data_IF_207574633557
#
_entry.id   IF_207574633557
#
_cell.length_a   1.000
_cell.length_b   1.000
_cell.length_c   1.000
_cell.angle_alpha   90.00
_cell.angle_beta   90.00
_cell.angle_gamma   90.00
#
_symmetry.space_group_name_H-M   'P 1'
#
loop_
_entity.id
_entity.type
_entity.pdbx_description
1 polymer ?
#
# COMPACT_ATOMS: atom_id res chain seq x y z
N UNK A 1 25.21 27.86 37.84
CA UNK A 1 25.36 27.67 36.50
C UNK A 1 23.53 26.35 36.23
N UNK A 2 22.86 26.64 35.62
CA UNK A 2 21.75 26.23 35.71
C UNK A 2 22.02 25.38 33.81
N UNK A 3 22.08 23.53 34.48
CA UNK A 3 21.75 22.18 34.26
C UNK A 3 20.97 22.68 32.46
N UNK A 4 20.97 22.92 31.32
CA UNK A 4 19.87 22.96 30.44
C UNK A 4 20.24 21.57 29.86
N UNK A 5 19.60 20.31 30.91
CA UNK A 5 19.56 18.80 30.74
C UNK A 5 18.35 19.11 29.41
N UNK A 6 19.21 18.50 28.56
CA UNK A 6 18.17 18.29 27.42
C UNK A 6 17.08 16.97 27.81
N UNK A 7 15.51 18.24 28.25
CA UNK A 7 14.25 18.07 28.19
C UNK A 7 13.95 17.38 26.90
N UNK A 8 13.98 15.70 27.06
CA UNK A 8 13.86 14.93 26.51
C UNK A 8 12.04 15.17 26.10
N UNK A 9 11.75 16.03 24.80
CA UNK A 9 10.35 15.86 24.32
C UNK A 9 9.56 15.18 24.66
N UNK A 10 8.22 15.03 25.73
CA UNK A 10 7.75 13.87 26.10
C UNK A 10 6.84 13.90 25.00
N UNK A 11 7.01 14.48 23.65
CA UNK A 11 6.54 14.11 22.38
C UNK A 11 6.88 12.92 21.52
N UNK A 12 5.85 11.80 21.24
CA UNK A 12 6.30 10.97 21.17
C UNK A 12 7.50 9.57 21.06
N UNK A 13 7.84 8.90 21.78
CA UNK A 13 8.67 7.91 21.30
C UNK A 13 8.83 7.70 20.00
N UNK A 14 10.52 7.40 19.77
CA UNK A 14 10.61 6.63 18.89
C UNK A 14 10.57 5.36 18.76
N UNK A 15 9.09 5.29 18.60
CA UNK A 15 8.45 3.85 18.54
C UNK A 15 8.86 3.02 17.51
N UNK A 16 9.59 2.08 17.08
CA UNK A 16 9.76 1.14 16.37
C UNK A 16 8.42 0.72 15.63
N UNK A 17 7.49 0.78 14.74
CA UNK A 17 6.29 0.80 14.55
C UNK A 17 6.79 -0.39 13.30
N UNK A 18 6.07 -1.62 13.89
CA UNK A 18 5.75 -3.19 12.99
C UNK A 18 5.01 -2.53 11.62
N UNK A 19 5.59 -3.48 10.21
CA UNK A 19 5.17 -2.89 9.17
C UNK A 19 3.75 -3.99 9.13
N UNK A 20 2.78 -3.16 8.81
CA UNK A 20 1.98 -4.38 8.23
C UNK A 20 1.59 -5.11 7.51
N UNK A 21 1.25 -5.99 7.54
CA UNK A 21 1.51 -7.24 5.74
C UNK A 21 1.10 -6.44 4.71
N UNK A 22 2.24 -6.65 3.57
CA UNK A 22 2.19 -5.87 2.45
C UNK A 22 0.70 -6.45 1.42
N UNK A 23 1.15 -7.87 1.66
CA UNK A 23 0.11 -8.52 1.12
C UNK A 23 -1.78 -8.72 1.77
N UNK A 24 -2.79 -8.33 1.22
CA UNK A 24 -4.02 -7.91 1.93
C UNK A 24 -5.09 -8.11 1.20
N UNK A 25 -6.59 -7.99 2.04
CA UNK A 25 -7.57 -8.06 0.98
C UNK A 25 -8.30 -7.07 1.83
N UNK A 26 -9.21 -6.50 0.93
CA UNK A 26 -9.90 -5.45 1.39
C UNK A 26 -11.21 -6.34 0.61
N UNK A 27 -12.29 -6.17 1.76
CA UNK A 27 -13.73 -6.45 1.86
C UNK A 27 -14.88 -5.19 1.38
N UNK A 28 -15.56 -5.39 0.93
CA UNK A 28 -16.77 -4.64 1.04
C UNK A 28 -18.11 -5.15 0.27
N UNK A 29 -19.05 -4.54 0.38
CA UNK A 29 -20.80 -4.56 -0.35
C UNK A 29 -21.10 -4.58 -1.65
N UNK A 30 -20.77 -5.66 -2.17
CA UNK A 30 -20.80 -5.45 -3.74
C UNK A 30 -22.55 -5.24 -4.28
N UNK A 31 -23.36 -5.84 -3.41
CA UNK A 31 -24.76 -5.38 -3.66
C UNK A 31 -25.00 -3.98 -3.51
N UNK A 32 -24.30 -3.31 -2.85
CA UNK A 32 -24.51 -1.67 -2.35
C UNK A 32 -24.03 -0.85 -3.73
N UNK A 33 -25.50 0.09 -4.28
CA UNK A 33 -25.03 0.95 -5.60
C UNK A 33 -23.84 2.16 -4.91
N UNK A 34 -24.05 2.61 -3.76
CA UNK A 34 -22.96 3.58 -2.69
C UNK A 34 -21.85 2.84 -2.60
N UNK A 35 -21.39 1.76 -3.00
CA UNK A 35 -20.20 1.16 -3.39
C UNK A 35 -20.00 1.29 -4.51
N UNK A 36 -20.72 0.22 -5.11
CA UNK A 36 -20.69 -0.10 -6.92
C UNK A 36 -21.23 1.13 -7.61
N UNK A 37 -20.59 1.90 -8.50
CA UNK A 37 -21.44 2.95 -8.86
C UNK A 37 -20.91 2.52 -10.63
N UNK A 38 -21.77 2.29 -11.04
CA UNK A 38 -21.98 1.43 -12.46
C UNK A 38 -21.94 2.71 -13.82
N UNK A 39 -22.01 4.08 -13.09
CA UNK A 39 -22.09 5.27 -13.97
C UNK A 39 -20.71 5.35 -14.16
N UNK A 40 -20.16 5.43 -13.11
CA UNK A 40 -18.50 6.13 -13.02
C UNK A 40 -17.35 4.61 -12.91
N UNK A 41 -18.07 3.47 -13.41
CA UNK A 41 -17.53 2.15 -13.10
C UNK A 41 -16.42 2.11 -11.26
N UNK A 42 -16.76 2.52 -10.53
CA UNK A 42 -15.87 2.92 -9.20
C UNK A 42 -16.23 1.90 -8.77
N UNK A 43 -15.59 1.52 -7.88
CA UNK A 43 -15.95 0.37 -6.45
C UNK A 43 -15.23 1.56 -5.35
N UNK A 44 -15.76 2.01 -4.50
CA UNK A 44 -15.49 2.67 -2.81
C UNK A 44 -15.42 1.79 -1.74
N UNK A 45 -13.94 1.79 -1.66
CA UNK A 45 -13.46 1.34 -0.56
C UNK A 45 -12.37 1.98 0.42
N UNK A 46 -12.82 2.51 1.52
CA UNK A 46 -12.17 3.40 2.27
C UNK A 46 -10.64 2.96 2.57
N UNK A 47 -10.02 4.23 2.40
CA UNK A 47 -8.64 4.04 2.88
C UNK A 47 -7.61 2.66 2.29
N UNK A 48 -8.37 2.96 0.80
CA UNK A 48 -7.33 1.72 0.47
C UNK A 48 -6.25 1.53 0.05
N UNK A 49 -5.65 0.99 -0.37
CA UNK A 49 -4.04 0.61 -0.60
C UNK A 49 -3.60 -0.15 -1.74
N UNK A 50 -4.77 -0.08 -2.57
CA UNK A 50 -4.20 -0.23 -3.51
C UNK A 50 -3.51 1.10 -4.97
N UNK A 51 -2.81 0.70 -5.60
CA UNK A 51 -1.94 1.77 -6.42
C UNK A 51 -2.20 1.13 -7.63
N UNK A 52 -2.51 2.23 -8.97
CA UNK A 52 -2.88 1.97 -10.32
C UNK A 52 -1.39 1.31 -10.76
N UNK A 53 -1.75 0.17 -11.55
CA UNK A 53 -1.37 -0.70 -12.21
C UNK A 53 -1.12 -2.38 -11.52
N UNK A 54 -1.70 -2.21 -9.63
CA UNK A 54 -1.64 -3.27 -8.88
C UNK A 54 -2.46 -3.88 -9.15
N UNK A 55 -1.79 -5.57 -9.25
CA UNK A 55 -2.63 -6.98 -9.72
C UNK A 55 -3.76 -6.90 -8.64
N UNK A 56 -4.52 -7.28 -8.85
CA UNK A 56 -6.03 -7.46 -7.93
C UNK A 56 -6.67 -8.79 -8.02
N UNK A 57 -6.67 -9.86 -7.12
CA UNK A 57 -8.10 -10.97 -7.27
C UNK A 57 -9.22 -10.24 -6.73
N UNK A 58 -10.01 -10.44 -7.88
CA UNK A 58 -10.94 -10.58 -7.28
C UNK A 58 -11.74 -11.68 -6.85
N UNK A 59 -12.99 -11.55 -5.74
CA UNK A 59 -13.79 -12.35 -5.04
C UNK A 59 -14.75 -11.88 -4.95
N UNK A 60 -16.34 -12.93 -5.45
CA UNK A 60 -17.56 -12.13 -5.26
C UNK A 60 -17.83 -13.13 -3.54
N UNK A 61 -16.87 -13.79 -2.81
CA UNK A 61 -17.50 -14.37 -1.39
C UNK A 61 -18.47 -15.64 -1.80
N UNK A 62 -18.49 -16.53 -2.60
CA UNK A 62 -19.43 -17.03 -2.84
C UNK A 62 -21.16 -16.73 -3.53
N UNK A 63 -21.26 -15.16 -4.02
CA UNK A 63 -22.42 -15.08 -4.30
C UNK A 63 -22.41 -14.50 -5.75
N UNK A 64 -22.90 -13.83 -6.20
CA UNK A 64 -23.79 -12.92 -7.49
C UNK A 64 -22.15 -12.11 -7.56
N UNK A 65 -21.51 -12.33 -8.74
CA UNK A 65 -20.51 -11.18 -9.54
C UNK A 65 -20.58 -9.97 -9.28
N UNK A 66 -20.51 -8.68 -9.56
CA UNK A 66 -20.68 -7.09 -9.87
C UNK A 66 -20.23 -7.91 -11.83
N UNK A 67 -21.72 -7.21 -12.17
CA UNK A 67 -21.52 -7.72 -13.55
C UNK A 67 -20.66 -6.69 -14.19
N UNK A 68 -19.74 -7.36 -15.11
CA UNK A 68 -18.50 -7.38 -15.55
C UNK A 68 -17.64 -7.82 -14.95
N UNK A 69 -17.10 -8.08 -13.58
CA UNK A 69 -16.60 -8.73 -13.21
C UNK A 69 -16.65 -10.40 -13.24
N UNK A 70 -15.40 -11.20 -13.17
CA UNK A 70 -15.65 -12.78 -12.81
C UNK A 70 -14.70 -13.16 -11.42
N UNK A 71 -15.41 -14.04 -10.86
CA UNK A 71 -14.76 -14.38 -9.99
C UNK A 71 -13.45 -15.11 -9.80
N UNK A 72 -12.68 -14.70 -9.34
CA UNK A 72 -11.31 -15.63 -9.30
C UNK A 72 -10.24 -15.03 -10.18
N UNK A 73 -10.60 -13.98 -10.81
CA UNK A 73 -10.21 -13.51 -12.01
C UNK A 73 -8.84 -11.62 -11.40
N UNK A 74 -7.86 -12.11 -12.00
CA UNK A 74 -6.97 -11.00 -11.75
C UNK A 74 -7.53 -9.46 -12.27
N UNK A 75 -7.37 -8.88 -12.11
CA UNK A 75 -7.90 -7.68 -12.70
C UNK A 75 -6.40 -6.41 -12.28
N UNK A 76 -6.28 -5.18 -12.79
CA UNK A 76 -5.55 -4.26 -12.39
C UNK A 76 -6.36 -3.05 -11.78
N UNK A 77 -5.89 -2.64 -10.82
CA UNK A 77 -6.56 -1.24 -9.94
C UNK A 77 -5.86 -0.20 -10.37
N UNK A 78 -6.74 0.77 -11.07
CA UNK A 78 -6.70 2.01 -11.14
C UNK A 78 -7.15 3.00 -10.04
N UNK A 79 -6.06 3.70 -9.52
CA UNK A 79 -6.90 4.49 -8.38
C UNK A 79 -6.77 5.74 -8.65
N UNK A 80 -8.05 5.64 -8.89
CA UNK A 80 -8.92 7.04 -8.63
C UNK A 80 -8.33 8.79 -7.52
N UNK A 81 -8.97 7.68 -6.43
CA UNK A 81 -8.40 8.79 -4.77
C UNK A 81 -8.18 7.60 -3.72
N UNK A 82 -8.17 8.17 -2.52
CA UNK A 82 -7.50 7.56 -1.49
C UNK A 82 -9.02 6.51 -1.09
N UNK A 83 -10.38 6.64 -1.63
CA UNK A 83 -11.64 5.72 -1.45
C UNK A 83 -11.47 4.68 -2.59
N UNK A 84 -11.47 5.20 -3.98
CA UNK A 84 -12.40 4.72 -4.38
C UNK A 84 -11.34 4.40 -5.67
N UNK A 85 -11.70 3.33 -6.63
CA UNK A 85 -10.65 2.59 -7.35
C UNK A 85 -11.58 2.26 -8.88
N UNK A 86 -11.02 1.79 -9.60
CA UNK A 86 -11.59 1.47 -11.00
C UNK A 86 -10.64 0.15 -11.06
N UNK A 87 -11.09 -1.02 -12.15
CA UNK A 87 -10.78 -2.07 -12.42
C UNK A 87 -10.64 -2.05 -13.84
N UNK A 88 -8.64 -2.37 -14.25
CA UNK A 88 -8.52 -2.66 -15.72
C UNK A 88 -8.53 -4.53 -15.85
N UNK A 89 -8.19 -4.47 -17.26
CA UNK A 89 -8.21 -5.28 -17.72
C UNK A 89 -6.77 -6.35 -18.01
N UNK A 90 -5.94 -5.08 -18.21
CA UNK A 90 -3.96 -5.38 -17.76
C UNK A 90 -3.45 -4.10 -17.27
N UNK A 91 -2.29 -4.15 -17.44
CA UNK A 91 -1.34 -3.16 -16.52
C UNK A 91 -1.22 -1.80 -17.56
N UNK A 92 -1.39 -1.90 -19.24
CA UNK A 92 -1.60 -1.08 -19.80
C UNK A 92 -2.26 -0.21 -20.47
N UNK A 93 -3.88 -0.72 -19.76
CA UNK A 93 -5.06 -0.58 -19.89
C UNK A 93 -5.02 0.55 -18.53
N UNK A 94 -5.05 0.16 -17.16
CA UNK A 94 -4.86 0.54 -16.29
C UNK A 94 -4.13 1.92 -15.84
N UNK A 95 -2.52 1.37 -16.67
CA UNK A 95 -1.57 2.83 -16.71
C UNK A 95 -2.40 3.97 -17.85
N UNK A 96 -3.17 3.16 -18.46
CA UNK A 96 -3.90 4.72 -19.69
C UNK A 96 -5.15 4.88 -19.35
N UNK A 97 -5.72 4.38 -18.19
CA UNK A 97 -7.15 4.62 -17.51
C UNK A 97 -8.20 4.27 -17.89
N UNK A 98 -7.95 3.14 -19.20
CA UNK A 98 -8.44 2.20 -19.41
C UNK A 98 -9.56 0.97 -18.54
N UNK A 99 -10.76 1.05 -18.11
CA UNK A 99 -11.51 0.78 -16.87
C UNK A 99 -12.74 -0.20 -17.53
N UNK A 100 -13.08 -1.29 -17.00
CA UNK A 100 -13.77 -2.16 -17.07
C UNK A 100 -15.53 -1.67 -16.67
N UNK A 101 -16.00 -2.13 -18.29
CA UNK A 101 -17.01 -1.67 -18.01
C UNK A 101 -18.35 -2.11 -16.83
N UNK A 102 -18.72 -2.21 -15.44
CA UNK A 102 -19.40 -2.56 -14.43
C UNK A 102 -21.07 -1.99 -15.12
N UNK A 103 -21.60 -2.89 -15.37
CA UNK A 103 -23.22 -2.89 -16.20
C UNK A 103 -24.24 -3.15 -14.32
N UNK A 104 -23.49 -3.81 -13.54
CA UNK A 104 -24.54 -4.11 -12.62
C UNK A 104 -23.83 -4.46 -11.38
N UNK A 105 -24.66 -4.39 -10.20
CA UNK A 105 -24.06 -4.73 -8.69
C UNK A 105 -23.85 -6.36 -9.04
N UNK A 106 -23.13 -7.05 -8.27
CA UNK A 106 -23.02 -7.83 -7.40
C UNK A 106 -24.26 -8.42 -6.17
N UNK A 107 -24.65 -9.57 -6.22
CA UNK A 107 -25.04 -9.69 -4.27
C UNK A 107 -23.81 -10.00 -3.30
N UNK A 108 -24.87 -9.49 -1.99
CA UNK A 108 -24.18 -9.95 -1.25
C UNK A 108 -22.46 -9.07 -0.54
N UNK A 109 -22.58 -8.77 0.63
CA UNK A 109 -21.31 -7.94 1.53
C UNK A 109 -20.02 -8.31 1.61
N UNK A 110 -19.84 -9.60 0.99
CA UNK A 110 -18.48 -10.25 1.35
C UNK A 110 -17.63 -10.42 -0.15
N UNK A 111 -17.63 -9.27 -0.53
CA UNK A 111 -16.43 -9.32 -2.16
C UNK A 111 -15.05 -8.84 -1.33
N UNK A 112 -14.18 -9.33 -2.30
CA UNK A 112 -12.89 -8.77 -2.34
C UNK A 112 -12.14 -8.74 -3.12
N UNK A 113 -11.30 -7.45 -3.07
CA UNK A 113 -10.32 -7.58 -3.58
C UNK A 113 -8.82 -7.55 -2.68
N UNK A 114 -8.08 -8.75 -3.49
CA UNK A 114 -6.38 -9.20 -2.60
C UNK A 114 -5.95 -8.79 -3.55
N UNK A 115 -4.05 -7.90 -2.46
CA UNK A 115 -3.17 -7.72 -3.49
C UNK A 115 -2.26 -8.84 -2.35
N UNK A 116 -1.80 -10.09 -3.84
CA UNK A 116 -0.95 -10.74 -3.22
C UNK A 116 0.75 -10.42 -3.57
N UNK A 117 1.94 -11.72 -3.00
CA UNK A 117 2.68 -11.76 -3.33
C UNK A 117 2.59 -12.96 -4.33
N UNK A 118 2.84 -13.16 -5.77
CA UNK A 118 2.34 -13.33 -7.03
C UNK A 118 3.56 -13.58 -7.64
N UNK A 119 5.09 -13.08 -7.79
CA UNK A 119 5.75 -13.16 -8.31
C UNK A 119 5.93 -12.24 -9.35
N UNK A 120 5.02 -11.00 -9.20
CA UNK A 120 4.74 -10.22 -10.59
C UNK A 120 4.61 -8.54 -10.04
N UNK A 121 3.77 -8.65 -8.85
CA UNK A 121 4.06 -7.09 -7.97
C UNK A 121 5.33 -7.11 -7.32
N UNK A 122 5.73 -5.61 -7.37
CA UNK A 122 7.28 -4.77 -7.25
C UNK A 122 6.80 -4.06 -6.30
N UNK A 123 5.50 -3.29 -6.30
CA UNK A 123 5.08 -2.45 -5.13
C UNK A 123 4.25 -2.69 -4.25
N UNK A 124 4.67 -2.11 -3.01
CA UNK A 124 3.47 -2.12 -1.95
C UNK A 124 3.07 -0.98 -1.16
N UNK A 125 2.12 -0.72 -0.97
CA UNK A 125 1.81 -0.04 0.43
C UNK A 125 2.08 -0.01 1.56
N UNK A 126 2.95 0.23 1.64
CA UNK A 126 3.50 0.19 3.61
C UNK A 126 2.74 0.78 4.63
N UNK A 127 2.05 0.65 5.66
CA UNK A 127 1.16 0.84 6.46
C UNK A 127 2.27 0.36 7.68
N UNK A 128 1.09 0.46 8.93
CA UNK A 128 2.06 0.37 10.51
C UNK A 128 0.19 0.28 11.23
N UNK A 129 0.27 -0.07 12.47
CA UNK A 129 -1.02 0.16 13.24
C UNK A 129 -2.09 -0.28 12.73
N UNK A 130 -2.41 -1.07 11.73
CA UNK A 130 -3.93 -1.39 10.83
C UNK A 130 -4.47 -0.77 10.13
N UNK A 131 -3.23 0.07 9.31
CA UNK A 131 -3.87 0.45 7.83
C UNK A 131 -3.04 2.09 7.86
N UNK A 132 -2.71 2.70 9.07
CA UNK A 132 -2.02 3.72 9.16
C UNK A 132 -0.55 4.31 7.83
N UNK A 133 -1.09 4.96 6.50
CA UNK A 133 0.62 4.52 5.68
C UNK A 133 1.58 5.53 6.37
N UNK A 134 2.78 4.88 5.68
CA UNK A 134 4.07 5.30 6.14
C UNK A 134 4.48 6.52 5.79
N UNK A 135 5.13 7.78 6.23
CA UNK A 135 5.81 8.83 5.41
C UNK A 135 6.92 8.53 5.79
N UNK A 136 7.49 7.84 4.78
CA UNK A 136 9.02 7.76 4.37
C UNK A 136 9.45 8.61 3.09
N UNK A 137 10.72 9.31 4.07
CA UNK A 137 11.39 10.12 2.99
C UNK A 137 13.06 9.25 2.47
N UNK A 138 13.20 8.50 2.62
CA UNK A 138 14.52 7.47 2.56
C UNK A 138 13.79 6.02 2.70
N UNK A 139 14.31 5.25 2.01
CA UNK A 139 14.19 3.62 1.75
C UNK A 139 15.18 3.23 3.46
N UNK A 140 16.14 3.86 3.73
CA UNK A 140 16.50 3.44 5.18
C UNK A 140 16.00 3.63 6.74
N UNK A 141 15.14 4.34 6.02
CA UNK A 141 13.79 4.52 7.54
C UNK A 141 13.07 3.36 7.67
N UNK A 142 12.98 2.15 7.02
CA UNK A 142 12.36 0.92 7.00
C UNK A 142 13.58 -0.10 7.07
N UNK A 143 12.88 -1.05 8.19
CA UNK A 143 13.99 -2.46 8.10
C UNK A 143 13.19 -3.20 7.56
N UNK A 144 13.50 -4.09 6.26
CA UNK A 144 12.89 -5.04 5.87
C UNK A 144 13.94 -6.12 5.86
N UNK A 145 12.61 -7.26 6.34
CA UNK A 145 14.03 -8.51 5.92
C UNK A 145 12.71 -9.04 4.95
N UNK A 146 13.21 -10.10 4.33
CA UNK A 146 12.65 -11.35 3.39
C UNK A 146 13.46 -12.43 3.55
N UNK A 147 12.08 -13.67 4.04
CA UNK A 147 12.38 -14.85 4.37
C UNK A 147 13.74 -14.89 5.38
N UNK A 148 13.60 -13.66 6.42
CA UNK A 148 14.86 -13.95 7.83
C UNK A 148 16.14 -13.39 6.93
N UNK A 149 16.20 -12.60 5.83
CA UNK A 149 17.45 -12.03 5.26
C UNK A 149 17.05 -10.27 5.12
N UNK A 150 18.14 -9.81 5.86
CA UNK A 150 18.25 -8.27 5.48
C UNK A 150 18.03 -7.88 4.43
N UNK A 151 17.46 -6.69 4.07
CA UNK A 151 17.60 -6.56 2.34
C UNK A 151 17.90 -5.18 2.50
N UNK A 152 18.56 -4.51 1.17
CA UNK A 152 19.41 -3.12 1.17
C UNK A 152 18.59 -2.34 1.13
N UNK A 153 18.72 -1.27 1.58
CA UNK A 153 17.70 0.09 1.04
C UNK A 153 18.31 0.93 -0.23
N UNK A 154 17.60 1.04 -0.99
CA UNK A 154 18.12 1.86 -2.09
C UNK A 154 17.34 2.94 -2.05
N UNK A 155 18.02 4.61 -2.36
CA UNK A 155 16.83 5.93 -2.05
C UNK A 155 16.50 5.87 -3.73
N UNK A 156 15.74 5.00 -4.31
CA UNK A 156 15.34 4.67 -5.98
C UNK A 156 14.44 3.91 -6.00
N UNK A 157 13.57 4.04 -7.00
CA UNK A 157 12.28 3.32 -7.65
C UNK A 157 12.48 2.56 -8.27
N UNK A 158 13.45 2.04 -8.75
CA UNK A 158 13.71 0.87 -9.52
C UNK A 158 15.43 0.60 -8.75
N UNK A 159 15.37 -0.14 -7.65
CA UNK A 159 16.46 -0.64 -6.76
C UNK A 159 16.69 -1.85 -7.95
N UNK A 160 18.48 -1.75 -7.84
CA UNK A 160 18.84 -2.92 -8.60
C UNK A 160 18.88 -4.64 -7.90
N UNK A 161 19.08 -4.08 -6.33
CA UNK A 161 18.84 -5.01 -5.49
C UNK A 161 17.90 -5.13 -4.25
N UNK A 162 17.51 -5.99 -3.12
CA UNK A 162 16.98 -5.71 -1.77
C UNK A 162 16.00 -4.67 -2.32
N UNK A 163 15.09 -3.36 -1.44
CA UNK A 163 13.93 -2.62 -1.97
C UNK A 163 14.61 -0.95 -2.35
N UNK A 164 13.62 -0.15 -2.49
CA UNK A 164 13.79 1.40 -2.41
C UNK A 164 11.92 2.03 -1.90
N UNK A 165 11.75 2.96 -1.84
CA UNK A 165 10.73 3.58 -1.49
C UNK A 165 10.12 4.51 -3.03
N UNK A 166 8.97 5.01 -3.25
CA UNK A 166 8.59 5.43 -4.17
C UNK A 166 7.62 6.41 -3.13
N UNK A 167 7.35 7.92 -3.37
CA UNK A 167 6.56 8.81 -2.71
C UNK A 167 6.12 8.28 -1.47
N UNK A 168 6.70 8.55 -0.14
CA UNK A 168 6.36 8.73 1.05
C UNK A 168 5.94 7.09 1.30
N UNK A 169 5.19 6.20 1.04
CA UNK A 169 4.48 5.22 1.44
C UNK A 169 5.03 3.85 1.17
N UNK A 170 5.67 4.15 -0.41
CA UNK A 170 5.49 2.75 -1.15
C UNK A 170 7.02 2.09 -0.99
N UNK A 171 6.65 0.84 -0.88
CA UNK A 171 7.99 -0.12 -0.97
C UNK A 171 7.98 -0.65 -2.37
N UNK A 172 9.47 -0.49 -3.13
CA UNK A 172 9.20 -0.73 -4.35
C UNK A 172 10.65 -2.45 -4.31
N UNK A 173 10.26 -3.32 -4.49
CA UNK A 173 10.98 -4.85 -4.16
C UNK A 173 11.93 -4.65 -5.86
N UNK A 174 13.39 -5.03 -5.66
CA UNK A 174 14.30 -5.59 -6.66
C UNK A 174 13.30 -6.60 -7.83
N UNK A 175 12.97 -7.74 -7.06
CA UNK A 175 12.32 -8.36 -7.57
C UNK A 175 11.04 -8.79 -6.58
N UNK A 176 10.07 -9.27 -7.63
CA UNK A 176 8.88 -9.36 -7.15
C UNK A 176 8.57 -10.22 -6.00
N UNK A 177 8.27 -10.42 -4.75
CA UNK A 177 7.76 -11.70 -4.12
C UNK A 177 6.83 -12.46 -4.57
N UNK A 178 7.20 -13.82 -3.95
CA UNK A 178 6.51 -14.75 -4.27
C UNK A 178 5.43 -15.13 -3.32
N UNK A 179 4.54 -16.23 -3.46
CA UNK A 179 3.23 -16.28 -2.36
C UNK A 179 3.98 -17.23 -1.36
N UNK A 180 5.83 -17.93 -1.46
CA UNK A 180 5.74 -18.47 -0.68
C UNK A 180 7.03 -17.36 0.50
N UNK A 181 7.12 -16.59 -0.10
CA UNK A 181 7.73 -15.33 0.72
C UNK A 181 7.26 -14.65 1.94
N UNK A 182 8.28 -14.66 2.74
CA UNK A 182 7.80 -13.74 4.42
C UNK A 182 8.47 -12.64 4.35
N UNK A 183 7.29 -10.95 4.74
CA UNK A 183 8.11 -9.80 4.56
C UNK A 183 7.67 -9.87 5.90
N UNK A 184 9.00 -8.75 6.18
CA UNK A 184 8.63 -8.51 7.61
C UNK A 184 9.53 -6.92 7.96
N UNK A 185 8.59 -6.02 8.58
CA UNK A 185 9.69 -5.07 8.71
C UNK A 185 9.54 -4.12 9.68
N UNK A 186 10.29 -3.11 9.83
CA UNK A 186 9.57 -1.87 10.93
C UNK A 186 10.44 -0.64 10.52
N UNK A 187 9.35 0.22 11.17
CA UNK A 187 9.71 1.59 10.42
C UNK A 187 10.52 2.08 11.57
N UNK A 188 11.64 3.07 11.51
CA UNK A 188 12.25 3.52 12.45
C UNK A 188 11.99 5.43 12.33
N UNK A 189 11.19 5.92 12.94
CA UNK A 189 10.81 7.20 12.58
C UNK A 189 11.63 8.14 12.96
N UNK A 190 12.49 8.45 11.58
CA UNK A 190 13.52 9.51 12.41
C UNK A 190 13.16 10.72 12.28
N UNK A 191 12.54 11.39 13.92
CA UNK A 191 12.79 13.03 14.35
C UNK A 191 14.51 13.17 14.41
N UNK A 192 14.87 13.46 13.35
CA UNK A 192 16.43 13.78 13.76
C UNK A 192 15.67 15.05 14.00
N UNK A 193 16.17 15.74 15.52
CA UNK A 193 16.55 17.18 15.94
C UNK A 193 17.13 18.45 14.56
N UNK A 194 16.11 18.87 14.12
CA UNK A 194 16.66 19.84 13.27
C UNK A 194 17.82 20.93 14.22
N UNK A 195 19.22 20.37 14.15
CA UNK A 195 19.87 21.59 15.29
C UNK A 195 19.30 23.32 14.13
N UNK A 196 18.39 23.87 14.78
CA UNK A 196 18.87 25.14 14.38
C UNK A 196 20.08 25.98 14.65
N UNK A 197 20.76 26.05 13.90
CA UNK A 197 22.12 26.61 13.99
C UNK A 197 22.27 27.93 14.02
N UNK A 198 21.06 28.76 14.11
CA UNK A 198 20.66 30.10 13.98
C UNK A 198 20.68 31.13 15.76
N UNK A 199 21.06 29.78 16.60
CA UNK A 199 21.07 30.34 18.09
C UNK A 199 22.73 30.05 18.36
N UNK A 200 23.34 29.51 17.45
CA UNK A 200 25.20 30.10 17.67
C UNK A 200 25.21 31.14 17.49
N UNK A 201 25.52 31.91 18.56
CA UNK A 201 25.70 33.61 18.53
C UNK A 201 27.13 33.32 19.67
N UNK A 202 27.94 33.16 18.77
CA UNK A 202 29.30 33.73 19.74
C UNK A 202 29.26 34.92 19.86
#
# INVERSE_FOLDING_TARGET
>A
MAYLGNRNSTGENNSFKILDDLAFTSTFDGSSTAVVDISADTITINNHRFLTGSRVTYSNGGVGNITGLTNGTVYFAIKVDHNTIQLAANASDANAGTKINITGTGTGISHTLSVAFDGVNTKFVATFDGGTKAQMTRAAQLFLSHNGVIQRPHDSTSPANGYGTDVGSIIVFAAAPSSSDVIFGNLVANNFPTFDLSLIHI
#
